data_IF_431775494440
#
_entry.id   IF_431775494440
#
_cell.length_a   1.000
_cell.length_b   1.000
_cell.length_c   1.000
_cell.angle_alpha   90.00
_cell.angle_beta   90.00
_cell.angle_gamma   90.00
#
_symmetry.space_group_name_H-M   'P 1'
#
loop_
_entity.id
_entity.type
_entity.pdbx_description
1 polymer ?
#
# COMPACT_ATOMS: atom_id res chain seq x y z
N UNK A 1 -6.27 24.31 -11.03
CA UNK A 1 -6.59 22.37 -10.32
C UNK A 1 -5.35 21.64 -9.21
N UNK A 2 -5.68 21.06 -8.95
CA UNK A 2 -4.55 19.83 -8.35
C UNK A 2 -3.55 19.60 -9.31
N UNK A 3 -2.80 20.69 -9.22
CA UNK A 3 -0.94 19.65 -9.78
C UNK A 3 -0.66 18.37 -9.67
N UNK A 4 -1.25 17.68 -10.46
CA UNK A 4 -0.90 16.18 -10.44
C UNK A 4 -0.49 15.56 -11.83
N UNK A 5 0.81 15.00 -12.04
CA UNK A 5 1.36 14.40 -12.45
C UNK A 5 1.61 12.87 -12.20
N UNK A 6 0.24 12.41 -13.60
CA UNK A 6 0.48 10.85 -13.36
C UNK A 6 1.09 10.41 -14.83
N UNK A 7 1.94 9.04 -14.15
CA UNK A 7 2.20 8.08 -15.14
C UNK A 7 1.84 7.24 -15.50
N UNK A 8 1.92 6.84 -17.23
CA UNK A 8 1.66 5.42 -17.27
C UNK A 8 2.55 5.01 -18.04
N UNK A 9 3.35 4.06 -17.94
CA UNK A 9 4.13 2.97 -18.26
C UNK A 9 3.59 1.76 -19.07
N UNK A 10 3.05 2.04 -20.45
CA UNK A 10 2.85 1.53 -21.48
C UNK A 10 3.27 0.48 -21.99
N UNK A 11 3.51 -0.69 -21.31
CA UNK A 11 4.39 -2.25 -21.60
C UNK A 11 3.48 -2.67 -23.11
N UNK A 12 2.09 -2.65 -23.10
CA UNK A 12 1.21 -3.28 -23.90
C UNK A 12 0.57 -4.25 -23.23
N UNK A 13 0.40 -4.80 -22.22
CA UNK A 13 -0.04 -5.59 -21.43
C UNK A 13 -0.44 -5.87 -20.05
N UNK A 14 -1.50 -6.44 -20.10
CA UNK A 14 -1.92 -6.69 -18.65
C UNK A 14 -1.86 -8.31 -18.02
N UNK A 15 -0.77 -8.39 -17.26
CA UNK A 15 -0.20 -9.89 -17.39
C UNK A 15 -0.15 -10.37 -18.42
N UNK A 16 -0.76 -11.58 -19.28
CA UNK A 16 -1.02 -12.14 -19.94
C UNK A 16 -1.76 -11.24 -21.20
N UNK A 17 -2.75 -10.47 -20.59
CA UNK A 17 -3.70 -10.50 -21.80
C UNK A 17 -3.19 -8.96 -23.07
N UNK A 18 -3.19 -8.84 -24.03
CA UNK A 18 -2.70 -7.29 -24.67
C UNK A 18 -4.13 -6.32 -23.97
N UNK A 19 -3.55 -5.37 -24.25
CA UNK A 19 -4.17 -3.65 -23.70
C UNK A 19 -5.58 -3.28 -24.67
N UNK A 20 -5.47 -3.81 -25.82
CA UNK A 20 -6.31 -3.67 -26.72
C UNK A 20 -7.69 -4.68 -26.29
N UNK A 21 -7.82 -5.44 -25.17
CA UNK A 21 -9.18 -5.95 -24.90
C UNK A 21 -9.43 -5.40 -23.42
N UNK A 22 -8.65 -4.77 -22.89
CA UNK A 22 -8.41 -3.84 -21.55
C UNK A 22 -9.16 -2.52 -21.72
N UNK A 23 -8.49 -1.85 -22.52
CA UNK A 23 -8.35 -0.28 -22.40
C UNK A 23 -9.29 -0.22 -24.10
N UNK A 24 -10.50 0.72 -23.89
CA UNK A 24 -11.06 1.44 -24.95
C UNK A 24 -9.90 1.88 -25.71
N UNK A 25 -10.37 1.65 -27.04
CA UNK A 25 -9.18 2.08 -28.19
C UNK A 25 -7.94 1.30 -27.96
N UNK A 26 -7.37 0.71 -26.82
CA UNK A 26 -6.22 0.15 -26.71
C UNK A 26 -5.10 0.98 -26.58
N UNK A 27 -5.77 2.61 -25.76
CA UNK A 27 -5.16 3.34 -25.25
C UNK A 27 -5.54 4.36 -24.24
N UNK A 28 -5.10 4.32 -23.24
CA UNK A 28 -5.19 5.18 -21.69
C UNK A 28 -5.59 6.53 -22.37
N UNK A 29 -4.49 7.17 -23.25
CA UNK A 29 -4.67 8.45 -23.87
C UNK A 29 -6.11 8.92 -24.61
N UNK A 30 -6.20 7.82 -25.87
CA UNK A 30 -7.10 8.06 -26.45
C UNK A 30 -8.79 7.63 -25.63
N UNK A 31 -8.70 7.18 -24.65
CA UNK A 31 -9.64 7.09 -24.22
C UNK A 31 -9.70 8.11 -23.15
N UNK A 32 -9.03 8.77 -22.97
CA UNK A 32 -8.66 10.25 -21.58
C UNK A 32 -8.80 11.34 -22.80
N UNK A 33 -8.96 11.40 -24.00
CA UNK A 33 -9.09 12.57 -25.24
C UNK A 33 -9.84 13.52 -24.60
N UNK A 34 -10.96 13.34 -24.04
CA UNK A 34 -12.19 14.28 -24.12
C UNK A 34 -11.66 15.27 -22.29
N UNK A 35 -10.75 14.61 -21.52
CA UNK A 35 -10.24 15.48 -20.13
C UNK A 35 -9.13 16.55 -20.93
N UNK A 36 -8.51 16.46 -21.56
CA UNK A 36 -7.53 17.62 -22.40
C UNK A 36 -8.51 18.99 -22.35
N UNK A 37 -8.03 19.75 -22.23
CA UNK A 37 -8.30 21.57 -22.01
C UNK A 37 -8.68 21.84 -23.27
N UNK A 38 -9.80 22.24 -23.36
CA UNK A 38 -10.61 23.03 -24.96
C UNK A 38 -10.43 24.73 -24.86
N UNK A 39 -10.81 24.88 -26.74
CA UNK A 39 -11.51 26.48 -26.51
C UNK A 39 -12.45 26.74 -25.69
N UNK A 40 -13.15 26.17 -25.16
CA UNK A 40 -14.25 26.51 -23.83
C UNK A 40 -13.71 26.54 -22.62
N UNK A 41 -12.89 25.22 -22.42
CA UNK A 41 -12.37 25.33 -21.03
C UNK A 41 -10.76 25.19 -20.41
N UNK A 42 -10.23 26.03 -20.32
CA UNK A 42 -9.16 25.79 -19.87
C UNK A 42 -8.67 24.68 -18.83
N UNK A 43 -10.00 24.35 -17.82
CA UNK A 43 -9.54 23.56 -17.25
C UNK A 43 -9.66 21.50 -17.81
N UNK A 44 -8.69 20.77 -17.72
CA UNK A 44 -8.78 19.58 -17.83
C UNK A 44 -7.53 19.11 -17.51
N UNK A 45 -7.06 17.71 -17.69
CA UNK A 45 -5.64 17.51 -17.76
C UNK A 45 -4.83 16.79 -19.57
N UNK A 46 -3.76 17.44 -19.03
CA UNK A 46 -3.16 17.35 -20.34
C UNK A 46 -2.72 16.17 -20.51
N UNK A 47 -2.40 15.82 -21.92
CA UNK A 47 -2.24 14.43 -22.44
C UNK A 47 -0.69 14.70 -23.01
N UNK A 48 0.55 14.07 -22.26
CA UNK A 48 1.59 14.38 -22.78
C UNK A 48 2.36 12.70 -23.23
N UNK A 49 2.51 12.48 -24.45
CA UNK A 49 2.80 11.12 -25.10
C UNK A 49 4.34 10.65 -25.63
N UNK A 50 4.65 9.59 -25.02
CA UNK A 50 6.29 9.49 -25.93
C UNK A 50 6.97 8.14 -25.82
N UNK A 51 7.25 7.84 -26.49
CA UNK A 51 7.88 6.30 -26.53
C UNK A 51 8.93 5.65 -25.43
N UNK A 52 8.91 4.64 -24.51
CA UNK A 52 9.86 4.13 -23.92
C UNK A 52 11.14 4.23 -23.91
N UNK A 53 11.54 4.07 -25.18
CA UNK A 53 12.98 4.23 -25.80
C UNK A 53 13.66 5.04 -26.63
N UNK A 54 12.71 6.03 -26.19
CA UNK A 54 13.61 7.84 -26.84
C UNK A 54 14.13 8.45 -25.39
N UNK A 55 14.77 8.24 -25.08
CA UNK A 55 15.78 8.40 -24.24
C UNK A 55 15.49 10.47 -23.74
N UNK A 56 16.68 10.63 -24.96
CA UNK A 56 16.44 12.50 -24.81
C UNK A 56 15.14 12.69 -25.26
N UNK A 57 14.22 12.46 -25.51
CA UNK A 57 12.91 13.11 -25.64
C UNK A 57 11.98 13.11 -24.63
N UNK A 58 12.03 12.12 -23.96
CA UNK A 58 11.51 11.59 -22.56
C UNK A 58 12.16 12.82 -21.78
N UNK A 59 13.71 13.16 -21.60
CA UNK A 59 13.66 14.10 -20.88
C UNK A 59 13.18 15.09 -20.93
N UNK A 60 12.91 16.18 -22.58
CA UNK A 60 12.34 17.20 -23.05
C UNK A 60 11.26 17.43 -22.28
N UNK A 61 10.32 15.99 -22.44
CA UNK A 61 8.52 15.56 -22.42
C UNK A 61 8.70 16.04 -20.52
N UNK A 62 9.60 15.53 -19.73
CA UNK A 62 9.17 15.31 -18.43
C UNK A 62 9.57 16.68 -18.12
N UNK A 63 11.00 17.16 -18.20
CA UNK A 63 11.05 18.52 -18.03
C UNK A 63 10.20 19.48 -18.16
N UNK A 64 9.53 20.05 -19.50
CA UNK A 64 8.59 20.79 -19.95
C UNK A 64 7.38 20.44 -19.62
N UNK A 65 6.93 19.35 -19.41
CA UNK A 65 5.29 18.83 -19.02
C UNK A 65 5.43 19.25 -17.27
N UNK A 66 6.28 18.45 -16.58
CA UNK A 66 6.89 18.70 -15.03
C UNK A 66 6.66 20.31 -14.99
N UNK A 67 7.41 21.11 -14.97
CA UNK A 67 7.59 22.45 -15.02
C UNK A 67 5.99 23.23 -15.22
N UNK A 68 5.31 22.82 -16.35
CA UNK A 68 4.10 23.38 -16.67
C UNK A 68 3.01 22.99 -15.33
N UNK A 69 2.92 21.76 -15.18
CA UNK A 69 1.88 21.82 -13.97
C UNK A 69 2.43 21.98 -12.63
N UNK A 70 3.53 22.43 -12.79
CA UNK A 70 4.30 23.17 -11.42
C UNK A 70 3.35 24.48 -11.93
N UNK A 71 3.47 25.13 -13.09
CA UNK A 71 3.53 26.47 -12.79
C UNK A 71 2.27 26.90 -13.39
N UNK A 72 1.37 26.37 -13.77
CA UNK A 72 0.04 26.56 -13.84
C UNK A 72 -1.25 25.50 -13.33
N UNK A 73 -0.62 25.13 -12.17
CA UNK A 73 -1.21 24.20 -11.31
C UNK A 73 -2.71 23.26 -12.31
N UNK A 74 -1.93 22.70 -13.36
CA UNK A 74 -3.03 21.88 -14.03
C UNK A 74 -2.11 20.95 -14.36
N UNK A 75 -3.57 19.27 -14.10
CA UNK A 75 -3.13 18.37 -14.04
C UNK A 75 -2.52 17.79 -15.52
N UNK A 76 -1.58 16.17 -15.18
CA UNK A 76 -1.15 15.70 -16.73
C UNK A 76 -0.82 14.87 -16.09
N UNK A 77 -1.15 13.70 -17.79
CA UNK A 77 -0.88 12.62 -17.89
C UNK A 77 0.21 12.15 -18.82
N UNK A 78 1.56 11.65 -18.35
CA UNK A 78 2.41 10.72 -19.37
C UNK A 78 1.90 9.99 -19.53
N UNK A 79 1.60 9.28 -20.75
CA UNK A 79 1.58 8.10 -21.19
C UNK A 79 2.74 7.66 -22.19
N UNK A 80 3.44 7.52 -21.93
CA UNK A 80 4.90 6.18 -22.17
C UNK A 80 4.33 5.14 -22.93
N UNK A 81 4.72 5.12 -23.69
CA UNK A 81 4.20 3.97 -24.57
C UNK A 81 5.49 3.00 -25.49
N UNK A 82 5.45 1.97 -25.82
CA UNK A 82 6.36 1.48 -26.23
C UNK A 82 7.38 0.12 -25.12
N UNK A 83 6.71 0.04 -24.00
CA UNK A 83 7.38 -0.34 -22.82
C UNK A 83 8.31 -1.53 -23.21
N UNK A 84 9.00 -2.04 -23.03
CA UNK A 84 9.31 -3.44 -22.82
C UNK A 84 8.93 -4.05 -21.31
N UNK A 85 8.62 -5.80 -21.34
CA UNK A 85 8.60 -6.19 -20.39
C UNK A 85 9.34 -7.46 -20.39
N UNK A 86 10.43 -7.35 -20.34
CA UNK A 86 11.93 -8.28 -20.39
C UNK A 86 11.39 -9.46 -19.53
N UNK A 87 10.38 -9.85 -18.36
CA UNK A 87 10.32 -10.59 -17.90
C UNK A 87 9.18 -11.08 -17.46
N UNK A 88 8.08 -11.97 -16.99
CA UNK A 88 6.80 -12.45 -17.16
C UNK A 88 6.10 -11.36 -15.74
N UNK A 89 4.90 -11.13 -15.97
CA UNK A 89 4.80 -10.62 -15.23
C UNK A 89 4.90 -10.74 -13.53
N UNK A 90 5.11 -11.78 -13.27
CA UNK A 90 5.74 -11.96 -11.99
C UNK A 90 7.14 -12.91 -12.27
N UNK A 91 7.91 -12.83 -11.30
CA UNK A 91 9.23 -14.05 -11.56
C UNK A 91 8.84 -15.24 -11.65
N UNK A 92 7.63 -15.74 -11.44
CA UNK A 92 7.00 -16.80 -11.86
C UNK A 92 6.27 -17.46 -12.78
N UNK A 93 6.65 -16.58 -13.97
CA UNK A 93 5.84 -16.60 -15.07
C UNK A 93 6.90 -15.89 -16.21
N UNK A 94 6.49 -16.81 -17.55
CA UNK A 94 7.42 -16.77 -18.21
C UNK A 94 6.10 -15.87 -19.62
N UNK A 95 6.62 -14.81 -19.99
CA UNK A 95 5.64 -13.92 -21.13
C UNK A 95 5.80 -14.72 -22.49
N UNK A 96 7.07 -15.51 -22.77
CA UNK A 96 7.23 -16.41 -23.76
C UNK A 96 5.85 -17.08 -24.31
N UNK A 97 4.81 -17.42 -23.06
CA UNK A 97 3.75 -18.17 -23.22
C UNK A 97 2.64 -17.58 -24.15
N UNK A 98 2.88 -15.98 -23.85
CA UNK A 98 1.47 -15.41 -24.56
C UNK A 98 2.15 -14.21 -25.49
N UNK A 99 3.53 -14.10 -25.41
CA UNK A 99 3.74 -13.02 -26.79
C UNK A 99 4.17 -13.89 -27.86
N UNK A 100 3.82 -13.19 -28.66
CA UNK A 100 4.32 -13.96 -30.32
C UNK A 100 5.85 -13.67 -30.31
N UNK A 101 6.27 -14.55 -31.40
CA UNK A 101 7.87 -14.17 -31.14
C UNK A 101 7.86 -13.02 -32.03
N UNK A 102 7.30 -12.09 -32.99
CA UNK A 102 7.87 -10.63 -33.14
C UNK A 102 7.89 -9.73 -32.50
N UNK A 103 6.47 -9.97 -31.39
CA UNK A 103 6.38 -9.21 -30.10
C UNK A 103 8.31 -9.26 -29.24
N UNK A 104 8.19 -10.23 -28.68
CA UNK A 104 9.55 -10.99 -28.26
C UNK A 104 10.90 -10.24 -28.89
N UNK A 105 10.48 -10.38 -29.77
CA UNK A 105 12.02 -10.07 -31.10
C UNK A 105 12.00 -8.21 -30.85
N UNK A 106 10.82 -7.75 -31.16
CA UNK A 106 10.66 -6.29 -31.20
C UNK A 106 11.31 -5.94 -29.64
N UNK A 107 10.75 -6.94 -28.29
CA UNK A 107 11.01 -5.72 -26.93
C UNK A 107 12.83 -6.16 -26.82
N UNK A 108 13.45 -7.18 -27.73
CA UNK A 108 15.13 -7.53 -27.44
C UNK A 108 15.42 -5.74 -28.07
N UNK A 109 14.99 -5.60 -29.37
CA UNK A 109 15.65 -5.05 -30.11
C UNK A 109 15.14 -3.35 -29.51
N UNK A 110 14.10 -3.08 -28.97
CA UNK A 110 13.95 -1.64 -28.69
C UNK A 110 13.92 -1.68 -26.81
N UNK A 111 14.82 -2.81 -26.09
CA UNK A 111 15.08 -2.80 -25.18
C UNK A 111 15.38 -1.42 -24.40
N UNK A 112 15.02 -0.73 -23.66
CA UNK A 112 15.10 0.63 -23.53
C UNK A 112 16.53 0.90 -22.68
N UNK A 113 17.51 -0.57 -21.88
CA UNK A 113 18.40 -0.21 -21.93
C UNK A 113 19.44 -0.75 -22.95
N UNK A 114 19.56 -1.59 -24.04
CA UNK A 114 20.16 -0.98 -25.39
C UNK A 114 20.25 -0.12 -26.26
N UNK A 115 18.98 0.78 -26.82
CA UNK A 115 18.36 1.49 -26.89
C UNK A 115 19.63 2.93 -26.31
N UNK A 116 19.00 3.32 -24.92
CA UNK A 116 20.44 4.04 -24.15
C UNK A 116 21.15 4.09 -24.64
N UNK A 117 22.59 2.38 -24.61
CA UNK A 117 23.32 2.03 -24.51
C UNK A 117 23.92 2.52 -26.19
N UNK A 118 23.14 2.32 -26.85
CA UNK A 118 23.68 2.34 -28.74
C UNK A 118 23.59 4.28 -28.66
N UNK A 119 22.75 5.08 -27.87
CA UNK A 119 22.85 6.15 -28.41
C UNK A 119 23.68 6.99 -27.22
N UNK A 120 24.44 6.72 -26.19
CA UNK A 120 25.47 7.12 -25.38
C UNK A 120 27.02 7.11 -25.89
N UNK A 121 27.05 5.81 -26.99
CA UNK A 121 28.05 5.48 -27.81
C UNK A 121 27.79 6.51 -28.82
N UNK A 122 27.18 6.32 -29.58
CA UNK A 122 27.11 7.36 -30.93
C UNK A 122 27.13 9.09 -30.75
N UNK A 123 26.69 9.45 -29.74
CA UNK A 123 26.63 10.75 -29.72
C UNK A 123 28.62 11.02 -28.59
N UNK A 124 29.00 10.11 -28.35
CA UNK A 124 30.40 10.26 -27.73
C UNK A 124 30.35 10.57 -25.91
N UNK A 125 29.43 10.11 -25.56
CA UNK A 125 28.83 9.84 -24.15
C UNK A 125 30.12 9.17 -23.33
N UNK A 126 30.02 7.73 -23.77
CA UNK A 126 30.50 6.53 -22.72
C UNK A 126 30.54 5.43 -24.56
N UNK A 127 32.28 4.70 -24.14
CA UNK A 127 32.57 3.82 -24.98
C UNK A 127 31.51 2.49 -24.25
N UNK A 128 32.04 1.30 -25.29
CA UNK A 128 31.11 0.03 -25.11
C UNK A 128 31.92 -0.76 -24.23
N UNK A 129 33.58 -0.57 -23.66
CA UNK A 129 34.51 -0.94 -22.63
C UNK A 129 33.91 -0.64 -21.31
N UNK A 130 33.56 0.73 -20.90
CA UNK A 130 32.56 2.01 -20.13
C UNK A 130 31.44 1.09 -19.66
N UNK A 131 30.67 1.05 -20.47
CA UNK A 131 29.31 0.53 -20.26
C UNK A 131 29.33 -0.83 -20.04
N UNK A 132 30.57 -1.57 -20.44
CA UNK A 132 30.28 -2.99 -20.02
C UNK A 132 31.33 -2.96 -18.33
N UNK A 133 31.99 -2.02 -18.18
CA UNK A 133 32.71 -1.85 -17.04
C UNK A 133 31.17 -1.63 -16.12
N UNK A 134 30.73 -0.32 -16.00
CA UNK A 134 29.20 -0.29 -15.11
C UNK A 134 28.15 -1.80 -15.07
N UNK A 135 28.17 -2.08 -16.37
CA UNK A 135 27.32 -3.13 -15.70
C UNK A 135 27.79 -4.44 -15.25
N UNK A 136 29.31 -4.36 -15.25
CA UNK A 136 29.97 -5.41 -14.01
C UNK A 136 29.81 -4.95 -12.74
N UNK A 137 29.53 -3.98 -12.43
CA UNK A 137 29.89 -3.45 -11.27
C UNK A 137 28.53 -3.47 -10.47
N UNK A 138 27.94 -3.25 -11.35
CA UNK A 138 26.13 -2.97 -11.17
C UNK A 138 25.64 -4.35 -10.66
N UNK A 139 26.10 -5.68 -11.52
CA UNK A 139 25.79 -7.08 -11.40
C UNK A 139 26.82 -7.41 -9.67
N UNK A 140 28.23 -7.02 -9.77
CA UNK A 140 28.76 -7.36 -8.25
C UNK A 140 27.90 -6.96 -6.78
N UNK A 141 27.21 -5.89 -7.13
CA UNK A 141 27.03 -5.08 -6.12
C UNK A 141 25.50 -5.15 -5.79
N UNK A 142 25.22 -6.04 -6.97
CA UNK A 142 23.77 -6.52 -6.67
C UNK A 142 23.61 -7.64 -5.81
N UNK A 143 24.64 -8.70 -6.13
CA UNK A 143 24.81 -9.71 -6.01
C UNK A 143 25.46 -9.84 -4.41
N UNK A 144 26.72 -8.94 -3.84
CA UNK A 144 26.89 -8.56 -2.46
C UNK A 144 25.80 -8.22 -1.65
N UNK A 145 24.72 -7.14 -2.24
CA UNK A 145 23.73 -6.41 -1.41
C UNK A 145 23.07 -8.02 -0.89
N UNK A 146 22.10 -8.26 -2.46
CA UNK A 146 21.50 -9.99 -1.95
C UNK A 146 21.86 -10.88 -1.26
N UNK A 147 23.51 -11.27 -0.86
CA UNK A 147 23.71 -12.31 -0.14
C UNK A 147 23.80 -11.31 0.94
N UNK A 148 24.09 -10.36 1.34
CA UNK A 148 24.15 -9.22 2.58
C UNK A 148 22.54 -9.43 3.54
N UNK A 149 21.89 -9.32 2.51
CA UNK A 149 20.19 -9.30 3.14
C UNK A 149 20.25 -10.80 2.98
N UNK A 150 19.90 -12.02 2.44
CA UNK A 150 19.85 -12.76 2.72
C UNK A 150 20.61 -13.55 4.00
N UNK A 151 21.76 -13.50 4.34
CA UNK A 151 22.09 -13.59 5.89
C UNK A 151 21.82 -12.53 6.89
N UNK A 152 21.23 -11.59 6.50
CA UNK A 152 20.53 -10.92 7.44
C UNK A 152 19.09 -11.74 8.42
N UNK A 153 18.83 -12.09 6.71
CA UNK A 153 17.18 -12.32 6.96
C UNK A 153 17.09 -13.89 7.75
N UNK A 154 18.23 -14.55 7.36
CA UNK A 154 18.55 -16.40 7.95
C UNK A 154 19.16 -16.28 9.10
N UNK A 155 19.73 -15.30 9.75
CA UNK A 155 20.29 -15.32 11.12
C UNK A 155 18.84 -15.43 12.45
N UNK A 156 18.42 -14.87 12.18
CA UNK A 156 17.13 -15.14 13.40
C UNK A 156 16.78 -16.36 13.38
N UNK A 157 16.36 -17.23 12.21
CA UNK A 157 16.25 -18.87 11.87
C UNK A 157 17.22 -19.92 11.82
N UNK A 158 18.59 -19.24 12.08
CA UNK A 158 19.70 -20.01 11.85
C UNK A 158 20.27 -20.65 13.12
N UNK A 159 19.88 -18.97 14.60
CA UNK A 159 19.89 -19.38 15.64
C UNK A 159 19.35 -19.99 16.53
N UNK A 160 17.63 -20.19 16.19
CA UNK A 160 16.70 -20.60 17.04
C UNK A 160 17.13 -22.42 16.68
N UNK A 161 17.19 -22.76 15.24
CA UNK A 161 17.61 -23.73 14.77
C UNK A 161 19.03 -24.49 15.80
N UNK A 162 20.09 -23.59 15.69
CA UNK A 162 21.03 -24.29 16.83
C UNK A 162 20.49 -24.38 18.05
N UNK A 163 19.84 -23.72 18.58
CA UNK A 163 19.52 -23.49 20.31
C UNK A 163 18.60 -24.78 20.50
N UNK A 164 17.38 -25.05 19.27
CA UNK A 164 16.56 -26.36 19.26
C UNK A 164 17.43 -27.40 18.79
N UNK A 165 18.34 -27.48 18.32
CA UNK A 165 19.53 -28.54 18.37
C UNK A 165 20.07 -29.16 19.70
N UNK A 166 20.60 -28.21 20.42
CA UNK A 166 21.25 -28.32 21.44
C UNK A 166 20.05 -29.05 22.29
N UNK A 167 18.55 -28.49 22.13
CA UNK A 167 17.68 -28.96 23.18
C UNK A 167 17.38 -30.39 22.81
N UNK A 168 17.69 -30.83 21.41
CA UNK A 168 16.90 -32.13 20.81
C UNK A 168 18.17 -33.43 21.53
N UNK A 169 19.63 -32.59 21.39
CA UNK A 169 20.88 -33.58 21.91
C UNK A 169 20.19 -34.47 23.03
N UNK A 170 19.50 -33.70 23.92
CA UNK A 170 19.17 -34.36 25.07
C UNK A 170 17.78 -35.30 25.23
N UNK A 171 16.95 -35.18 23.99
CA UNK A 171 15.73 -35.91 24.18
C UNK A 171 16.71 -37.54 23.30
N UNK A 172 15.82 -38.71 24.17
CA UNK A 172 16.33 -40.44 24.29
C UNK A 172 15.78 -40.71 22.62
N UNK A 173 16.52 -41.29 21.76
CA UNK A 173 16.49 -42.03 20.52
C UNK A 173 15.52 -43.05 20.26
N UNK A 174 15.08 -43.46 21.51
CA UNK A 174 13.76 -44.36 22.04
C UNK A 174 12.39 -44.11 21.23
N UNK A 175 12.35 -42.84 21.61
CA UNK A 175 11.07 -42.37 21.20
C UNK A 175 10.54 -42.42 19.14
N UNK A 176 9.80 -43.12 18.68
CA UNK A 176 9.67 -42.49 17.31
C UNK A 176 9.37 -41.76 16.86
N UNK A 177 9.96 -41.67 15.75
CA UNK A 177 10.67 -40.66 14.74
C UNK A 177 11.52 -39.62 15.14
N UNK A 178 12.03 -39.55 16.84
CA UNK A 178 12.81 -38.85 17.04
C UNK A 178 13.85 -38.57 16.58
N UNK A 179 14.49 -40.15 15.79
CA UNK A 179 15.68 -40.08 15.12
C UNK A 179 15.65 -39.35 13.93
N UNK A 180 14.32 -39.22 13.38
CA UNK A 180 14.26 -38.80 11.93
C UNK A 180 13.64 -37.32 11.94
N UNK A 181 13.24 -37.06 13.09
CA UNK A 181 12.93 -35.16 13.45
C UNK A 181 14.54 -34.45 13.52
N UNK A 182 14.89 -35.29 14.33
CA UNK A 182 16.44 -35.04 14.40
C UNK A 182 17.43 -34.35 12.68
N UNK A 183 17.46 -35.68 12.30
CA UNK A 183 17.95 -35.46 11.04
C UNK A 183 17.20 -34.73 9.71
N UNK A 184 16.07 -34.87 9.98
CA UNK A 184 15.51 -33.16 9.45
C UNK A 184 15.89 -31.87 9.32
N UNK A 185 16.26 -31.83 10.90
CA UNK A 185 16.06 -30.40 11.29
C UNK A 185 17.63 -30.44 11.08
N UNK A 186 19.01 -31.08 11.35
CA UNK A 186 20.15 -30.86 10.69
C UNK A 186 20.18 -31.09 9.39
N UNK A 187 19.33 -31.20 8.73
CA UNK A 187 19.73 -31.11 7.07
C UNK A 187 19.29 -29.50 6.39
N UNK A 188 18.54 -28.59 7.26
CA UNK A 188 18.09 -27.42 7.12
C UNK A 188 19.41 -26.39 6.92
N UNK A 189 19.98 -26.25 5.68
CA UNK A 189 21.43 -25.00 5.33
C UNK A 189 21.25 -23.79 5.19
N UNK A 190 19.59 -23.71 5.17
CA UNK A 190 19.37 -22.13 4.88
C UNK A 190 17.72 -22.04 5.57
N UNK A 191 17.58 -22.64 6.87
CA UNK A 191 16.61 -22.63 7.89
C UNK A 191 15.70 -21.10 7.57
N UNK A 192 14.36 -21.29 7.32
CA UNK A 192 12.92 -20.51 7.45
C UNK A 192 12.55 -20.47 8.98
N UNK A 193 11.86 -19.69 9.78
CA UNK A 193 11.62 -20.14 10.89
C UNK A 193 10.25 -20.83 11.03
N UNK A 194 9.47 -20.93 10.17
CA UNK A 194 8.52 -21.69 9.98
C UNK A 194 8.72 -22.97 10.12
N UNK A 195 9.77 -23.73 9.11
CA UNK A 195 10.13 -24.72 9.12
C UNK A 195 10.68 -25.68 10.45
N UNK A 196 11.56 -24.75 11.24
CA UNK A 196 12.40 -25.02 12.44
C UNK A 196 11.01 -25.23 13.62
N UNK A 197 10.13 -24.38 13.73
CA UNK A 197 9.06 -24.31 14.39
C UNK A 197 8.00 -25.42 13.97
N UNK A 198 7.83 -26.17 12.71
CA UNK A 198 7.02 -26.94 12.13
C UNK A 198 7.84 -28.41 12.83
N UNK A 199 9.35 -28.51 12.78
CA UNK A 199 9.41 -29.99 13.05
C UNK A 199 9.79 -29.14 14.56
N UNK A 200 10.33 -28.50 15.45
CA UNK A 200 9.88 -28.33 17.21
C UNK A 200 8.20 -28.65 17.57
N UNK A 201 7.48 -28.27 17.09
CA UNK A 201 6.07 -28.67 16.88
C UNK A 201 5.68 -30.31 17.16
N UNK A 202 6.17 -30.90 16.18
CA UNK A 202 6.53 -32.42 15.98
C UNK A 202 7.07 -33.32 16.80
N UNK A 203 8.19 -32.95 16.87
CA UNK A 203 8.80 -33.21 18.70
C UNK A 203 8.39 -33.03 19.58
N UNK A 204 7.65 -31.76 20.31
CA UNK A 204 6.92 -31.61 21.19
C UNK A 204 5.43 -32.64 21.37
N UNK A 205 4.65 -33.09 20.32
CA UNK A 205 4.14 -34.25 20.02
C UNK A 205 4.65 -35.42 20.28
N UNK A 206 5.57 -35.89 20.20
CA UNK A 206 6.39 -36.79 20.00
C UNK A 206 6.76 -37.46 21.82
N UNK A 207 7.43 -36.07 21.98
CA UNK A 207 8.27 -36.95 23.55
C UNK A 207 6.85 -36.29 24.85
N UNK A 208 5.94 -35.91 24.01
CA UNK A 208 4.60 -35.39 24.98
C UNK A 208 3.91 -36.76 25.30
N UNK A 209 3.93 -37.50 24.79
CA UNK A 209 2.72 -39.12 24.96
C UNK A 209 3.39 -39.93 25.32
N UNK A 210 4.17 -40.13 26.46
CA UNK A 210 5.17 -41.07 27.32
C UNK A 210 5.94 -40.75 28.28
N UNK A 211 5.34 -40.00 29.15
CA UNK A 211 6.42 -39.57 30.65
C UNK A 211 7.32 -38.70 30.61
N UNK A 212 7.98 -38.45 31.75
CA UNK A 212 8.90 -37.48 31.93
C UNK A 212 10.27 -36.89 31.24
N UNK A 213 10.15 -36.93 30.00
CA UNK A 213 11.63 -36.23 29.03
C UNK A 213 11.81 -34.87 29.67
N UNK A 214 13.22 -35.04 30.60
CA UNK A 214 13.95 -33.79 30.79
C UNK A 214 13.72 -32.55 29.60
N UNK A 215 13.81 -32.70 28.60
CA UNK A 215 14.07 -31.53 27.69
C UNK A 215 13.10 -31.05 27.33
N UNK A 216 11.33 -31.86 27.96
CA UNK A 216 10.46 -31.28 27.30
C UNK A 216 9.59 -29.89 27.78
N UNK A 217 10.39 -29.18 29.32
CA UNK A 217 10.12 -28.14 29.37
C UNK A 217 10.58 -27.17 28.89
N UNK A 218 12.00 -27.59 28.59
CA UNK A 218 12.62 -26.63 27.23
C UNK A 218 12.06 -26.74 25.94
N UNK A 219 11.84 -27.39 25.34
CA UNK A 219 11.26 -27.51 24.26
C UNK A 219 9.84 -26.55 24.02
N UNK A 220 8.80 -26.54 24.90
CA UNK A 220 7.77 -26.13 25.01
C UNK A 220 8.45 -24.54 25.91
N UNK A 221 9.35 -24.08 26.23
CA UNK A 221 9.46 -23.14 26.87
C UNK A 221 10.65 -22.21 25.03
N UNK A 222 11.04 -22.78 24.45
CA UNK A 222 11.72 -22.61 23.14
C UNK A 222 10.39 -22.36 21.67
N UNK A 223 9.38 -22.85 21.85
CA UNK A 223 8.01 -22.98 21.26
C UNK A 223 7.41 -21.67 21.62
N UNK A 224 7.22 -21.68 23.06
CA UNK A 224 6.21 -20.50 23.57
C UNK A 224 7.07 -18.86 22.77
N UNK A 225 8.76 -18.95 23.14
CA UNK A 225 9.19 -17.71 22.67
C UNK A 225 9.15 -17.24 21.29
N UNK A 226 9.59 -18.74 20.54
CA UNK A 226 9.09 -18.36 18.80
C UNK A 226 7.63 -17.95 18.72
N UNK A 227 6.62 -18.24 19.30
CA UNK A 227 5.31 -17.30 19.34
C UNK A 227 4.85 -16.08 20.06
N UNK A 228 6.01 -15.32 21.15
CA UNK A 228 5.42 -14.46 21.50
C UNK A 228 6.36 -13.68 20.10
N UNK A 229 7.63 -14.31 19.74
CA UNK A 229 8.28 -13.28 18.90
C UNK A 229 7.46 -13.05 17.41
N UNK A 230 6.64 -13.83 17.27
CA UNK A 230 5.87 -13.69 16.09
C UNK A 230 4.63 -12.73 16.33
N UNK A 231 4.19 -12.70 17.78
CA UNK A 231 3.03 -11.93 18.14
C UNK A 231 3.68 -10.87 18.01
N UNK A 232 4.79 -10.56 18.54
CA UNK A 232 5.22 -8.81 18.38
C UNK A 232 5.68 -8.89 16.89
N UNK A 233 5.70 -9.40 15.93
CA UNK A 233 5.66 -9.11 14.65
C UNK A 233 4.74 -9.02 13.43
N UNK A 234 3.58 -9.92 14.07
CA UNK A 234 2.73 -9.75 12.89
C UNK A 234 0.85 -9.47 13.89
N UNK A 235 0.88 -9.35 15.25
CA UNK A 235 -0.20 -8.74 15.56
C UNK A 235 -0.24 -7.34 16.12
N UNK A 236 0.99 -7.16 16.83
CA UNK A 236 1.21 -5.59 17.62
C UNK A 236 0.55 -4.52 17.35
N UNK A 237 0.70 -4.63 15.87
CA UNK A 237 -0.06 -3.51 14.95
C UNK A 237 -1.42 -3.37 14.19
N UNK A 238 -2.19 -4.30 14.64
CA UNK A 238 -3.51 -4.61 14.15
C UNK A 238 -4.39 -3.78 14.84
N UNK A 239 -4.32 -3.30 16.33
CA UNK A 239 -5.00 -2.24 17.16
C UNK A 239 -3.97 -1.17 17.08
N UNK A 240 -4.56 -0.10 17.28
CA UNK A 240 -3.81 0.86 17.93
C UNK A 240 -3.81 1.25 19.56
N UNK A 241 -2.53 0.72 20.25
CA UNK A 241 -2.28 0.64 21.48
C UNK A 241 -1.95 2.15 22.19
N UNK A 242 -1.47 3.18 21.37
CA UNK A 242 -1.63 4.57 21.81
C UNK A 242 -2.44 4.81 22.48
N UNK A 243 -2.16 5.91 24.06
CA UNK A 243 -3.14 6.67 24.54
C UNK A 243 -4.23 7.40 23.70
N UNK A 244 -4.02 8.00 22.68
CA UNK A 244 -5.06 8.03 21.51
C UNK A 244 -6.38 7.07 20.49
N UNK A 245 -6.03 5.78 21.00
CA UNK A 245 -7.01 4.70 20.60
C UNK A 245 -8.34 5.16 20.50
N UNK A 246 -9.07 4.72 19.88
CA UNK A 246 -10.31 5.14 20.25
C UNK A 246 -10.88 3.92 21.65
N UNK A 247 -10.48 3.11 21.42
CA UNK A 247 -10.57 1.81 22.41
C UNK A 247 -10.33 2.45 23.67
N UNK A 248 -9.45 3.37 23.73
CA UNK A 248 -8.66 3.77 25.46
C UNK A 248 -9.97 4.99 25.62
N UNK A 249 -10.89 5.46 25.34
CA UNK A 249 -11.49 6.54 25.31
C UNK A 249 -12.39 6.65 26.21
N UNK A 250 -12.09 6.50 27.53
CA UNK A 250 -13.71 6.53 28.63
C UNK A 250 -15.01 6.95 27.72
N UNK A 251 -16.37 6.36 28.04
CA UNK A 251 -17.58 6.98 27.63
C UNK A 251 -17.48 8.24 28.82
N UNK A 252 -17.91 9.33 28.72
CA UNK A 252 -18.58 10.11 29.56
C UNK A 252 -20.23 10.43 29.62
N UNK A 253 -21.09 10.01 30.04
CA UNK A 253 -22.75 9.99 29.62
C UNK A 253 -23.07 11.12 29.98
N UNK A 254 -24.30 11.41 29.24
CA UNK A 254 -24.72 13.13 29.25
C UNK A 254 -25.23 13.41 31.20
N UNK A 255 -25.56 14.36 31.44
CA UNK A 255 -26.02 14.71 32.50
C UNK A 255 -27.07 15.81 32.75
N UNK A 256 -28.41 15.94 32.77
CA UNK A 256 -29.29 16.35 32.88
C UNK A 256 -29.40 17.22 34.25
N UNK A 257 -29.98 18.29 34.01
CA UNK A 257 -30.38 18.90 35.34
C UNK A 257 -31.51 18.89 35.90
N UNK A 258 -32.30 19.93 36.56
CA UNK A 258 -33.48 19.04 36.96
C UNK A 258 -34.96 18.84 36.01
N UNK A 259 -34.78 20.11 34.92
CA UNK A 259 -35.29 20.38 34.16
C UNK A 259 -35.07 20.82 33.03
N UNK A 260 -34.22 19.56 31.98
CA UNK A 260 -33.79 19.57 31.25
C UNK A 260 -34.52 20.25 29.69
N UNK A 261 -33.94 20.90 29.06
CA UNK A 261 -34.54 21.67 27.50
C UNK A 261 -34.62 20.55 26.86
N UNK A 262 -35.87 20.25 26.04
CA UNK A 262 -36.11 19.42 24.52
C UNK A 262 -35.42 20.17 23.30
N UNK A 263 -34.57 19.22 22.76
CA UNK A 263 -33.82 19.74 21.59
C UNK A 263 -33.82 18.43 20.38
N UNK A 264 -34.02 19.01 19.30
CA UNK A 264 -33.84 18.15 18.48
C UNK A 264 -33.03 17.64 18.17
N UNK A 265 -32.60 16.11 18.03
CA UNK A 265 -31.70 15.54 17.72
C UNK A 265 -30.31 16.06 16.83
N UNK A 266 -30.74 16.69 15.62
CA UNK A 266 -29.80 17.42 14.99
C UNK A 266 -29.61 18.96 16.03
N UNK A 267 -29.97 19.36 16.18
CA UNK A 267 -29.33 20.69 17.11
C UNK A 267 -28.38 20.66 18.24
N UNK A 268 -28.31 18.98 18.56
CA UNK A 268 -27.87 18.91 19.61
C UNK A 268 -26.01 18.35 18.84
N UNK A 269 -26.36 17.72 17.65
CA UNK A 269 -25.11 17.64 16.63
C UNK A 269 -24.71 18.65 16.17
N UNK A 270 -25.35 19.67 15.72
CA UNK A 270 -24.88 21.02 15.19
C UNK A 270 -24.28 21.66 16.44
N UNK A 271 -24.25 21.68 17.41
CA UNK A 271 -23.75 22.73 18.86
C UNK A 271 -22.75 22.04 18.35
N UNK A 272 -22.81 20.21 18.80
CA UNK A 272 -21.53 19.38 19.03
C UNK A 272 -20.06 20.10 17.73
N UNK A 273 -20.57 19.89 16.89
CA UNK A 273 -19.27 20.27 15.46
C UNK A 273 -19.50 21.81 15.46
N UNK A 274 -19.99 22.58 15.79
CA UNK A 274 -19.92 24.01 16.28
C UNK A 274 -18.56 24.36 17.09
N UNK A 275 -19.07 23.41 18.95
CA UNK A 275 -17.66 23.48 19.35
C UNK A 275 -16.78 22.41 18.61
N UNK A 276 -16.66 21.42 17.96
CA UNK A 276 -15.36 20.43 17.13
C UNK A 276 -14.72 21.49 16.76
N UNK A 277 -15.34 22.15 15.97
CA UNK A 277 -14.63 23.04 14.79
C UNK A 277 -14.08 24.65 14.97
N UNK A 278 -14.87 24.78 15.77
CA UNK A 278 -13.96 25.49 17.19
C UNK A 278 -12.79 25.25 17.67
N UNK A 279 -12.64 24.12 18.02
CA UNK A 279 -11.74 23.27 19.46
C UNK A 279 -10.06 22.88 18.09
N UNK A 280 -10.75 22.57 17.47
CA UNK A 280 -9.69 22.21 16.24
C UNK A 280 -9.33 22.53 14.82
N UNK A 281 -8.62 23.11 14.77
CA UNK A 281 -8.18 23.77 13.56
C UNK A 281 -7.87 23.07 12.15
N UNK A 282 -7.17 21.68 13.22
CA UNK A 282 -7.08 20.51 11.86
C UNK A 282 -8.32 20.01 11.76
N UNK A 283 -9.90 20.00 11.90
CA UNK A 283 -10.66 19.27 11.57
C UNK A 283 -11.80 19.54 10.22
N UNK A 284 -11.51 18.96 9.46
CA UNK A 284 -12.16 18.90 8.03
C UNK A 284 -13.42 17.93 8.16
N UNK A 285 -14.59 18.83 7.48
CA UNK A 285 -15.83 18.00 7.09
C UNK A 285 -16.22 17.76 5.41
N UNK A 286 -16.40 16.41 4.92
CA UNK A 286 -16.33 17.10 3.37
C UNK A 286 -17.59 15.53 3.34
N UNK A 287 -18.33 15.60 2.21
CA UNK A 287 -18.86 14.46 1.42
C UNK A 287 -19.86 14.97 0.65
N UNK A 288 -21.63 14.39 0.47
CA UNK A 288 -21.92 14.79 -0.65
C UNK A 288 -23.23 16.01 0.66
N UNK A 289 -23.52 16.96 -0.28
CA UNK A 289 -24.55 17.87 0.86
C UNK A 289 -24.17 18.65 2.04
N UNK A 290 -22.79 17.91 2.45
CA UNK A 290 -22.21 18.82 3.73
C UNK A 290 -21.62 20.17 4.01
N UNK A 291 -21.62 20.56 2.51
CA UNK A 291 -21.24 21.74 2.83
C UNK A 291 -22.20 22.69 2.85
N UNK A 292 -22.71 23.19 1.64
CA UNK A 292 -23.67 24.14 1.63
C UNK A 292 -24.81 24.01 2.63
N UNK A 293 -25.87 22.80 2.31
CA UNK A 293 -27.01 22.66 2.95
C UNK A 293 -26.38 22.15 4.43
N UNK A 294 -25.44 21.57 4.40
CA UNK A 294 -24.82 21.40 6.20
C UNK A 294 -25.26 19.45 6.19
N UNK A 295 -25.05 19.31 5.58
CA UNK A 295 -25.68 17.52 5.27
C UNK A 295 -27.15 17.09 5.43
N UNK A 296 -28.17 16.24 4.94
CA UNK A 296 -29.40 16.11 4.82
C UNK A 296 -30.12 15.86 6.10
N UNK A 297 -29.23 15.41 7.04
CA UNK A 297 -30.15 15.86 8.28
C UNK A 297 -30.00 17.33 8.96
N UNK A 298 -29.20 18.00 8.46
CA UNK A 298 -29.09 19.58 9.20
C UNK A 298 -28.05 19.56 9.88
N UNK A 299 -27.06 18.47 10.21
CA UNK A 299 -26.08 18.35 10.83
C UNK A 299 -24.74 19.12 11.36
N UNK A 300 -24.84 19.69 9.91
CA UNK A 300 -23.78 20.83 10.02
C UNK A 300 -24.45 21.87 9.35
N UNK A 301 -25.54 22.05 9.42
CA UNK A 301 -26.05 23.61 8.92
C UNK A 301 -25.45 24.52 9.32
N UNK A 302 -25.04 25.72 8.35
CA UNK A 302 -24.50 26.82 8.88
C UNK A 302 -22.77 26.89 9.97
N UNK A 303 -22.76 25.81 9.07
CA UNK A 303 -21.26 25.80 9.61
C UNK A 303 -20.03 25.81 8.80
N UNK A 304 -20.34 25.84 8.03
CA UNK A 304 -19.46 26.11 6.20
C UNK A 304 -19.61 27.56 6.49
N UNK A 305 -20.92 28.53 6.92
CA UNK A 305 -20.29 30.15 6.82
C UNK A 305 -19.77 30.22 7.93
N UNK A 306 -19.53 29.88 9.06
CA UNK A 306 -18.73 30.10 10.11
C UNK A 306 -17.16 29.51 9.81
N UNK A 307 -16.83 28.63 9.32
CA UNK A 307 -15.43 28.01 9.31
C UNK A 307 -14.86 28.16 8.14
N UNK A 308 -15.62 28.34 7.28
CA UNK A 308 -15.53 28.46 5.40
C UNK A 308 -15.45 27.66 4.44
N UNK A 309 -15.85 27.23 3.12
CA UNK A 309 -15.50 26.24 2.46
C UNK A 309 -14.32 25.63 2.31
N UNK A 310 -13.00 25.76 2.81
CA UNK A 310 -11.75 24.94 3.16
C UNK A 310 -11.85 24.09 4.01
N UNK A 311 -13.11 24.14 5.41
CA UNK A 311 -12.70 23.56 6.35
C UNK A 311 -14.54 22.08 6.30
N UNK A 312 -15.36 22.96 5.36
CA UNK A 312 -16.72 22.14 5.72
C UNK A 312 -16.44 21.97 4.13
N UNK A 313 -16.99 21.34 2.91
CA UNK A 313 -17.20 21.19 1.76
C UNK A 313 -17.77 20.18 0.83
N UNK A 314 -18.51 20.65 -0.09
CA UNK A 314 -19.33 19.17 -1.27
C UNK A 314 -18.31 18.73 -1.60
N UNK A 315 -18.52 17.74 -1.79
CA UNK A 315 -17.45 16.46 -3.08
C UNK A 315 -18.47 16.45 -3.81
N UNK A 316 -17.65 15.33 -5.03
CA UNK A 316 -18.83 14.89 -6.11
C UNK A 316 -18.87 13.39 -5.76
N UNK A 317 -20.62 12.90 -5.85
CA UNK A 317 -21.01 11.76 -5.87
C UNK A 317 -20.28 10.12 -6.11
N UNK A 318 -19.26 10.41 -5.52
CA UNK A 318 -18.18 8.76 -5.46
C UNK A 318 -17.96 8.68 -4.32
N UNK A 319 -18.06 8.13 -3.04
CA UNK A 319 -18.10 7.49 -2.34
C UNK A 319 -16.32 6.88 -2.25
N UNK A 320 -16.06 6.30 -3.21
CA UNK A 320 -14.59 5.80 -3.65
C UNK A 320 -13.61 6.85 -3.08
N UNK A 321 -13.89 8.17 -3.53
CA UNK A 321 -13.28 8.87 -3.73
C UNK A 321 -13.23 10.06 -2.43
N UNK A 322 -14.31 9.77 -1.91
CA UNK A 322 -14.31 10.58 -0.19
C UNK A 322 -14.06 9.83 0.32
N UNK A 323 -14.09 8.43 0.86
CA UNK A 323 -12.75 8.02 1.29
C UNK A 323 -11.31 7.61 1.20
N UNK A 324 -11.07 7.33 -0.07
CA UNK A 324 -9.97 7.59 -0.91
C UNK A 324 -8.78 9.51 -0.08
N UNK A 325 -10.09 10.58 -0.30
CA UNK A 325 -9.85 11.85 0.45
C UNK A 325 -9.58 11.68 2.00
N UNK A 326 -10.27 11.03 2.78
CA UNK A 326 -10.11 11.23 4.28
C UNK A 326 -9.00 9.92 4.62
N UNK A 327 -8.69 9.14 4.10
CA UNK A 327 -7.44 8.33 3.82
C UNK A 327 -5.83 9.37 3.72
N UNK A 328 -5.95 10.07 2.69
CA UNK A 328 -4.85 10.81 2.09
C UNK A 328 -4.83 12.02 3.22
N UNK A 329 -6.22 12.94 3.34
CA UNK A 329 -5.82 13.86 4.50
C UNK A 329 -5.31 13.84 6.17
N UNK A 330 -5.96 12.44 6.37
CA UNK A 330 -5.72 11.72 7.54
C UNK A 330 -4.14 11.63 7.72
N UNK A 331 -3.52 10.70 6.75
CA UNK A 331 -2.09 10.86 7.00
C UNK A 331 -1.61 12.29 6.56
N UNK A 332 -1.70 13.00 6.01
CA UNK A 332 -1.28 14.54 6.15
C UNK A 332 -1.40 14.99 7.23
N UNK A 333 -2.15 14.71 8.29
CA UNK A 333 -2.26 15.47 9.66
C UNK A 333 -3.43 16.01 9.96
N UNK A 334 -4.41 16.15 9.27
CA UNK A 334 -5.86 16.25 9.18
C UNK A 334 -6.42 15.71 10.11
N UNK A 335 -7.96 15.51 10.28
CA UNK A 335 -8.51 15.22 11.40
C UNK A 335 -9.89 15.18 10.26
N UNK A 336 -10.18 14.30 8.90
CA UNK A 336 -11.09 14.11 8.47
C UNK A 336 -12.47 13.30 9.02
N UNK A 337 -14.08 14.32 8.41
CA UNK A 337 -15.28 13.63 9.18
C UNK A 337 -15.51 13.34 7.55
N UNK A 338 -15.38 11.95 6.75
CA UNK A 338 -15.40 11.97 5.63
C UNK A 338 -17.57 11.39 5.74
N UNK A 339 -18.36 12.08 5.43
CA UNK A 339 -19.87 11.40 5.10
C UNK A 339 -20.31 10.65 3.87
N UNK A 340 -20.79 9.74 3.89
CA UNK A 340 -21.27 9.08 3.10
C UNK A 340 -22.37 9.17 2.98
N UNK A 341 -23.67 9.51 2.32
CA UNK A 341 -24.64 10.28 2.43
C UNK A 341 -25.90 9.14 3.19
N UNK A 342 -25.79 8.05 2.45
CA UNK A 342 -26.71 7.32 3.52
C UNK A 342 -25.97 5.82 3.53
N UNK A 343 -26.24 4.90 4.61
CA UNK A 343 -25.65 3.80 4.91
C UNK A 343 -25.32 2.76 3.92
N UNK A 344 -26.50 2.51 2.79
CA UNK A 344 -26.79 2.08 1.55
C UNK A 344 -25.37 2.07 0.55
N UNK A 345 -25.25 3.20 0.64
CA UNK A 345 -23.99 3.61 -0.01
C UNK A 345 -21.84 3.08 0.58
N UNK A 346 -22.63 2.88 1.57
CA UNK A 346 -20.99 2.76 2.17
C UNK A 346 -20.40 1.24 1.04
N UNK A 347 -21.48 0.42 0.76
CA UNK A 347 -20.62 -0.36 -0.49
C UNK A 347 -19.71 0.04 -1.23
N UNK A 348 -20.08 1.25 -1.94
CA UNK A 348 -19.08 1.61 -3.06
C UNK A 348 -17.96 2.23 -2.37
N UNK A 349 -17.82 2.44 -1.27
CA UNK A 349 -16.20 2.85 -0.59
C UNK A 349 -15.83 1.52 0.04
N UNK A 350 -16.55 0.81 0.22
CA UNK A 350 -16.18 -0.65 0.71
C UNK A 350 -14.87 -1.46 0.51
N UNK A 351 -13.87 -1.41 -0.66
CA UNK A 351 -12.46 -1.96 -0.58
C UNK A 351 -11.66 -0.89 -0.40
N UNK A 352 -11.97 0.43 -0.01
CA UNK A 352 -11.08 1.62 0.14
C UNK A 352 -10.89 1.64 1.43
N UNK A 353 -12.26 1.43 2.47
CA UNK A 353 -12.36 0.94 3.89
C UNK A 353 -12.02 0.09 3.86
N UNK A 354 -12.07 -1.27 3.92
CA UNK A 354 -11.14 -2.82 4.21
C UNK A 354 -9.81 -2.70 4.13
N UNK A 355 -9.16 -2.19 2.46
CA UNK A 355 -8.41 -2.82 2.24
C UNK A 355 -7.27 -1.86 2.57
N UNK A 356 -7.75 -0.42 2.71
CA UNK A 356 -6.65 0.53 2.85
C UNK A 356 -6.81 1.35 4.24
N UNK A 357 -7.98 2.23 4.10
CA UNK A 357 -7.90 2.61 5.72
C UNK A 357 -7.98 1.66 6.84
N UNK A 358 -8.45 0.35 7.17
CA UNK A 358 -8.47 -0.46 8.02
C UNK A 358 -7.23 -1.08 7.94
N UNK A 359 -6.03 -1.14 7.53
CA UNK A 359 -5.39 -1.81 7.21
C UNK A 359 -3.98 -1.26 7.38
N UNK A 360 -4.80 0.06 7.25
CA UNK A 360 -3.01 0.80 6.82
C UNK A 360 -1.87 0.86 7.77
N UNK A 361 -2.47 0.72 9.43
CA UNK A 361 -1.55 0.70 10.00
C UNK A 361 -0.86 -0.45 10.39
N UNK A 362 -1.75 -1.73 10.27
CA UNK A 362 -1.07 -2.78 10.05
C UNK A 362 0.38 -3.37 9.14
N UNK A 363 -0.44 -2.79 7.80
CA UNK A 363 0.55 -3.28 6.40
C UNK A 363 1.98 -1.88 6.59
N UNK A 364 1.82 -1.18 6.91
CA UNK A 364 3.03 -0.33 7.14
C UNK A 364 3.82 -0.90 8.91
N UNK A 365 3.47 -1.50 9.99
CA UNK A 365 3.90 -1.77 10.89
C UNK A 365 3.86 -0.59 11.69
N UNK A 366 3.12 0.27 12.12
CA UNK A 366 3.10 1.16 12.60
C UNK A 366 3.58 2.00 11.94
N UNK A 367 3.77 2.28 10.98
CA UNK A 367 4.95 3.55 10.53
C UNK A 367 3.78 4.70 9.92
N UNK A 368 2.61 4.00 9.69
CA UNK A 368 1.50 5.21 9.05
C UNK A 368 0.07 4.99 9.60
N UNK A 369 -0.82 5.41 10.17
CA UNK A 369 -2.29 5.84 10.44
C UNK A 369 -3.41 6.57 9.63
N UNK A 370 -4.28 6.39 9.74
CA UNK A 370 -5.37 7.28 9.07
C UNK A 370 -6.57 7.47 9.75
N UNK A 371 -6.20 7.95 10.50
CA UNK A 371 -7.53 7.93 11.89
C UNK A 371 -8.68 8.87 11.34
N UNK A 372 -9.44 8.96 9.76
CA UNK A 372 -10.75 8.83 9.34
C UNK A 372 -11.69 8.99 10.56
N UNK A 373 -12.72 9.60 10.08
CA UNK A 373 -13.93 9.36 10.63
C UNK A 373 -14.87 9.47 9.33
N UNK A 374 -15.89 8.07 9.36
CA UNK A 374 -16.42 7.75 8.15
C UNK A 374 -17.90 7.74 9.14
N UNK A 375 -18.48 9.03 9.02
CA UNK A 375 -19.72 8.91 8.79
C UNK A 375 -20.90 8.84 7.72
N UNK A 376 -21.85 7.80 8.36
CA UNK A 376 -23.11 8.15 7.36
C UNK A 376 -24.61 7.71 8.53
N UNK A 377 -25.39 7.57 7.75
CA UNK A 377 -26.86 7.68 8.40
C UNK A 377 -27.76 6.52 8.15
N UNK A 378 -28.19 6.17 9.09
CA UNK A 378 -29.36 4.81 8.55
C UNK A 378 -30.64 5.56 8.44
N UNK A 379 -31.66 5.11 7.75
CA UNK A 379 -33.21 5.75 7.40
C UNK A 379 -33.58 5.79 8.64
#
# INVERSE_FOLDING_TARGET
QVPLAVFVWDDGYGISVAKEFQTTKGSISAALAGFEPDRRSSGGVRILKEKGWKYPELLRLFETGLAEVRQKHQPALFHIEELTQPQGHSTSGSHERYKSPDRLQWEKQTDCLEQMKGWLVREGYATEEKLHEIRTTARLKVKESRDKAWKRCNHYAGTRLKELEQIYAAISDQRPNAVELKKELSALKTPVISEVLKNARKMLFEISAGGSEPALPKLESWIRACYQTAERHYHAQLYSSSPNSALAVAPVGPVYGPNPERRNGYEILNRFFDHAFSTHSNLIAFGEDVGKIGDVNQGLAGIQQKYGESRIFDTGIREWTIVGQAIGLSMRGWRPIAEIQYLDYLVYGLSALTDDLATVRYRSNGKQMAPAIIRTRGH
#
